data_IF_074569239623
#
_entry.id   IF_074569239623
#
_cell.length_a   1.000
_cell.length_b   1.000
_cell.length_c   1.000
_cell.angle_alpha   90.00
_cell.angle_beta   90.00
_cell.angle_gamma   90.00
#
_symmetry.space_group_name_H-M   'P 1'
#
loop_
_entity.id
_entity.type
_entity.pdbx_description
1 polymer ?
#
# COMPACT_ATOMS: atom_id res chain seq x y z
N UNK A 1 20.67 25.21 38.71
CA UNK A 1 19.86 24.61 38.48
C UNK A 1 19.13 24.80 36.74
N UNK A 2 19.35 23.41 35.71
CA UNK A 2 19.00 23.61 34.52
C UNK A 2 17.59 22.50 34.47
N UNK A 3 16.76 23.27 34.05
CA UNK A 3 15.25 22.52 33.35
C UNK A 3 15.77 21.89 31.73
N UNK A 4 15.47 20.55 32.13
CA UNK A 4 15.41 19.44 30.66
C UNK A 4 13.87 19.26 30.48
N UNK A 5 13.19 20.75 30.00
CA UNK A 5 11.99 19.71 28.98
C UNK A 5 12.22 18.83 28.37
N UNK A 6 11.85 17.63 28.64
CA UNK A 6 11.80 16.02 27.81
C UNK A 6 10.33 16.61 27.03
N UNK A 7 10.83 17.12 25.84
CA UNK A 7 9.72 16.97 24.88
C UNK A 7 9.51 15.18 24.52
N UNK A 8 8.05 15.04 25.38
CA UNK A 8 7.27 14.13 24.75
C UNK A 8 7.10 14.16 23.28
N UNK A 9 7.78 13.69 22.44
CA UNK A 9 7.84 13.30 20.92
C UNK A 9 6.87 11.92 21.06
N UNK A 10 5.43 12.10 21.57
CA UNK A 10 4.64 11.31 20.77
C UNK A 10 4.95 10.52 19.28
N UNK A 11 5.27 9.41 18.62
CA UNK A 11 5.55 9.44 17.98
C UNK A 11 4.18 9.44 16.93
N UNK A 12 3.75 10.24 16.37
CA UNK A 12 2.62 10.29 14.91
C UNK A 12 2.81 8.94 14.39
N UNK A 13 1.60 8.34 15.19
CA UNK A 13 0.76 6.46 15.05
C UNK A 13 0.76 6.79 13.39
N UNK A 14 1.58 6.17 12.42
CA UNK A 14 1.25 6.11 11.31
C UNK A 14 0.46 5.16 11.13
N UNK A 15 -0.99 5.25 11.01
CA UNK A 15 -2.22 4.82 10.56
C UNK A 15 -1.90 4.28 9.35
N UNK A 16 -2.39 2.92 9.27
CA UNK A 16 -2.34 2.16 8.01
C UNK A 16 -3.21 2.84 6.88
N UNK A 17 -2.84 2.75 5.48
CA UNK A 17 -3.61 3.17 4.92
C UNK A 17 -3.97 2.54 3.78
N UNK A 18 -5.05 2.63 3.22
CA UNK A 18 -5.64 1.91 2.31
C UNK A 18 -4.63 1.72 0.74
N UNK A 19 -4.33 0.94 0.32
CA UNK A 19 -3.04 0.82 -1.30
C UNK A 19 -3.85 0.18 -1.87
N UNK A 20 -3.69 0.87 -3.43
CA UNK A 20 -4.52 -0.12 -4.33
C UNK A 20 -2.91 -0.13 -5.65
N UNK A 21 -2.97 -1.38 -5.96
CA UNK A 21 -2.27 -1.45 -6.71
C UNK A 21 -2.48 -2.71 -8.08
N UNK A 22 -2.35 -2.20 -9.43
CA UNK A 22 -2.96 -2.74 -10.63
C UNK A 22 -1.72 -3.25 -11.52
N UNK A 23 -1.72 -4.45 -11.73
CA UNK A 23 -0.85 -5.27 -12.89
C UNK A 23 -1.23 -5.00 -14.18
N UNK A 24 -0.93 -3.66 -14.56
CA UNK A 24 -1.06 -2.97 -16.10
C UNK A 24 -0.31 -4.08 -17.05
N UNK A 25 0.56 -4.89 -16.47
CA UNK A 25 1.34 -5.75 -17.61
C UNK A 25 0.36 -7.39 -18.59
N UNK A 26 0.70 -7.36 -19.15
CA UNK A 26 0.52 -8.92 -19.91
C UNK A 26 0.74 -9.87 -19.10
N UNK A 27 1.22 -10.25 -17.95
CA UNK A 27 2.03 -11.37 -17.43
C UNK A 27 1.43 -11.16 -15.87
N UNK A 28 1.74 -12.83 -15.44
CA UNK A 28 1.43 -12.67 -14.21
C UNK A 28 2.58 -11.95 -13.36
N UNK A 29 2.21 -11.69 -12.34
CA UNK A 29 3.27 -10.75 -11.32
C UNK A 29 3.15 -11.26 -10.03
N UNK A 30 3.74 -11.41 -8.82
CA UNK A 30 4.06 -11.85 -7.22
C UNK A 30 4.43 -10.52 -6.86
N UNK A 31 3.43 -10.41 -6.38
CA UNK A 31 3.54 -9.02 -5.11
C UNK A 31 3.40 -9.96 -3.83
N UNK A 32 4.55 -8.86 -3.06
CA UNK A 32 5.26 -8.90 -1.69
C UNK A 32 5.04 -7.98 -0.61
N UNK A 33 4.09 -7.87 0.31
CA UNK A 33 4.23 -6.53 1.28
C UNK A 33 4.78 -7.33 2.21
N UNK A 34 5.57 -6.50 2.64
CA UNK A 34 6.30 -6.96 4.51
C UNK A 34 5.36 -5.73 5.49
N UNK A 35 4.86 -6.91 6.51
CA UNK A 35 3.63 -6.05 7.23
C UNK A 35 4.78 -6.60 9.00
N UNK A 36 5.10 -5.42 8.99
CA UNK A 36 5.83 -6.09 10.55
C UNK A 36 7.06 -7.40 9.72
N UNK A 37 6.97 -8.45 10.89
CA UNK A 37 7.55 -9.60 11.23
C UNK A 37 6.88 -10.67 9.74
N UNK A 38 5.71 -10.45 9.17
CA UNK A 38 5.48 -11.05 8.43
C UNK A 38 5.11 -10.98 7.40
N UNK A 39 5.20 -11.61 5.95
CA UNK A 39 5.12 -10.90 4.64
C UNK A 39 3.98 -11.63 4.19
N UNK A 40 3.03 -10.90 3.06
CA UNK A 40 1.93 -11.67 2.35
C UNK A 40 2.73 -11.38 1.08
N UNK A 41 2.54 -12.78 0.23
CA UNK A 41 2.40 -12.92 -0.81
C UNK A 41 0.85 -13.45 -2.01
N UNK A 42 1.15 -12.58 -3.11
CA UNK A 42 0.10 -12.47 -3.94
C UNK A 42 0.38 -12.90 -5.28
N UNK A 43 -0.25 -13.76 -5.85
CA UNK A 43 -0.10 -13.65 -6.90
C UNK A 43 -0.82 -13.08 -8.18
N UNK A 44 -0.93 -12.42 -8.52
CA UNK A 44 -1.62 -11.20 -9.23
C UNK A 44 -1.43 -11.58 -10.93
N UNK A 45 -2.75 -11.85 -11.69
CA UNK A 45 -2.80 -11.97 -12.37
C UNK A 45 -2.99 -10.63 -13.74
N UNK A 46 -2.19 -11.25 -14.96
CA UNK A 46 -2.80 -9.91 -16.01
C UNK A 46 -3.88 -9.20 -15.64
N UNK A 47 -3.86 -7.77 -15.89
CA UNK A 47 -4.87 -6.50 -15.77
C UNK A 47 -5.98 -7.01 -14.22
N UNK A 48 -5.64 -7.12 -13.48
CA UNK A 48 -5.91 -7.57 -12.13
C UNK A 48 -5.17 -7.01 -11.30
N UNK A 49 -6.19 -6.24 -10.00
CA UNK A 49 -5.59 -5.19 -9.00
C UNK A 49 -5.72 -6.33 -7.59
N UNK A 50 -5.05 -5.40 -6.32
CA UNK A 50 -4.91 -6.17 -5.29
C UNK A 50 -5.53 -4.80 -4.20
N UNK A 51 -6.28 -4.51 -3.13
CA UNK A 51 -6.75 -4.04 -2.34
C UNK A 51 -5.62 -4.35 -0.57
N UNK A 52 -5.37 -3.46 -0.45
CA UNK A 52 -4.56 -3.95 1.26
C UNK A 52 -4.16 -2.48 1.93
N UNK A 53 -4.30 -3.27 3.38
CA UNK A 53 -3.59 -1.58 4.40
C UNK A 53 -1.88 -1.85 4.67
N UNK A 54 -1.47 -0.96 4.58
CA UNK A 54 0.09 -1.44 5.53
C UNK A 54 0.47 0.29 5.50
N UNK A 55 1.58 0.36 6.55
CA UNK A 55 1.82 1.77 6.49
C UNK A 55 2.88 2.12 5.87
N UNK A 56 2.25 3.81 5.52
CA UNK A 56 2.77 4.25 4.48
C UNK A 56 4.09 4.20 4.02
N UNK A 57 5.05 4.12 4.83
CA UNK A 57 6.41 3.81 4.20
C UNK A 57 6.96 2.14 3.78
N UNK A 58 5.87 1.34 4.14
CA UNK A 58 5.47 0.00 3.52
C UNK A 58 5.89 -0.33 1.82
N UNK A 59 6.47 -1.33 1.61
CA UNK A 59 7.12 -1.31 0.44
C UNK A 59 6.06 -2.60 -0.13
N UNK A 60 5.91 -2.43 -1.16
CA UNK A 60 4.76 -3.87 -1.94
C UNK A 60 6.38 -3.87 -3.31
N UNK A 61 6.40 -5.01 -2.82
CA UNK A 61 7.97 -5.28 -3.89
C UNK A 61 7.13 -6.39 -5.11
N UNK A 62 7.14 -6.08 -6.22
CA UNK A 62 6.86 -6.69 -7.58
C UNK A 62 8.02 -7.53 -8.47
N UNK A 63 7.49 -8.62 -8.13
CA UNK A 63 8.11 -9.64 -8.87
C UNK A 63 7.70 -10.28 -10.06
N UNK A 64 8.00 -10.67 -10.90
CA UNK A 64 8.02 -11.56 -12.21
C UNK A 64 8.78 -12.59 -12.42
N UNK A 65 7.81 -13.49 -12.75
CA UNK A 65 8.50 -15.37 -12.98
C UNK A 65 9.60 -15.50 -14.37
N UNK A 66 10.63 -15.66 -13.92
CA UNK A 66 11.88 -15.96 -15.05
C UNK A 66 12.14 -17.55 -15.00
N UNK A 67 12.99 -17.26 -15.89
CA UNK A 67 13.08 -19.32 -16.34
C UNK A 67 14.18 -19.56 -15.30
N UNK A 68 14.94 -19.06 -14.98
CA UNK A 68 15.85 -19.43 -13.15
C UNK A 68 14.96 -18.64 -11.72
N UNK A 69 13.95 -18.61 -12.10
CA UNK A 69 13.12 -18.25 -10.58
C UNK A 69 12.55 -17.01 -10.43
N UNK A 70 12.54 -16.09 -10.25
CA UNK A 70 11.90 -14.77 -9.61
C UNK A 70 12.96 -13.27 -9.94
N UNK A 71 12.37 -12.07 -10.20
CA UNK A 71 13.36 -11.21 -10.47
C UNK A 71 12.18 -9.93 -9.78
N UNK A 72 13.21 -9.45 -9.01
CA UNK A 72 12.64 -8.04 -8.30
C UNK A 72 11.97 -7.34 -9.87
N UNK A 73 11.14 -6.40 -10.08
CA UNK A 73 10.97 -5.56 -11.58
C UNK A 73 10.66 -4.42 -10.78
N UNK A 74 9.60 -3.96 -9.35
CA UNK A 74 9.83 -3.06 -8.74
C UNK A 74 9.82 -2.79 -7.47
N UNK A 75 9.63 -1.94 -6.68
CA UNK A 75 9.63 -1.64 -4.84
C UNK A 75 8.23 -0.42 -4.71
N UNK A 76 7.39 -0.44 -4.28
CA UNK A 76 6.82 0.96 -4.65
C UNK A 76 6.58 1.27 -2.78
N UNK A 77 6.22 2.00 -2.63
CA UNK A 77 5.88 2.63 -1.27
C UNK A 77 4.36 3.00 -0.87
N UNK A 78 3.72 2.59 -0.16
CA UNK A 78 2.24 2.22 0.12
C UNK A 78 1.61 3.90 0.15
N UNK A 79 2.77 4.73 0.41
CA UNK A 79 1.89 5.86 0.02
C UNK A 79 1.75 6.54 -1.32
N UNK A 80 2.65 6.31 -2.12
CA UNK A 80 2.20 6.23 -3.65
C UNK A 80 0.99 5.26 -4.30
N UNK A 81 0.53 4.32 -3.45
CA UNK A 81 -0.56 3.68 -4.22
C UNK A 81 -1.97 3.66 -3.30
N UNK A 82 -1.83 5.02 -2.47
CA UNK A 82 -2.82 5.33 -1.62
C UNK A 82 -4.02 5.48 -2.35
N UNK A 83 -4.93 5.12 -2.21
CA UNK A 83 -6.40 5.62 -2.53
C UNK A 83 -7.01 6.47 -1.85
N UNK A 84 -7.03 7.31 -3.05
CA UNK A 84 -7.89 9.09 -2.34
C UNK A 84 -9.68 8.44 -2.09
N UNK A 85 -9.85 8.22 -1.06
CA UNK A 85 -11.20 8.54 -0.62
C UNK A 85 -12.13 10.12 -1.06
N UNK A 86 -12.91 9.55 -2.18
CA UNK A 86 -14.01 10.18 -2.64
C UNK A 86 -15.06 10.65 -1.68
N UNK A 87 -14.83 11.52 -0.50
CA UNK A 87 -15.93 11.35 0.44
C UNK A 87 -17.18 11.65 -0.72
N UNK A 88 -18.17 10.81 -0.51
CA UNK A 88 -19.39 10.86 -0.72
C UNK A 88 -19.92 12.23 -0.56
N UNK A 89 -20.19 13.16 -1.93
CA UNK A 89 -20.76 14.29 -1.83
C UNK A 89 -21.85 14.25 -1.49
N UNK A 90 -22.55 14.43 -0.11
CA UNK A 90 -23.97 14.46 0.47
C UNK A 90 -25.17 15.17 -0.55
N UNK A 91 -24.64 16.64 -1.17
CA UNK A 91 -25.27 16.89 -2.10
C UNK A 91 -26.08 16.28 -3.44
N UNK A 92 -25.09 15.08 -3.93
CA UNK A 92 -25.52 13.94 -5.09
C UNK A 92 -26.54 13.20 -4.57
N UNK A 93 -26.86 13.28 -3.42
CA UNK A 93 -27.97 11.81 -2.89
C UNK A 93 -29.02 12.69 -2.60
N UNK A 94 -29.68 14.24 -2.75
CA UNK A 94 -30.75 14.87 -2.51
C UNK A 94 -31.68 14.65 -3.87
N UNK A 95 -31.57 14.19 -4.82
CA UNK A 95 -32.12 13.96 -6.07
C UNK A 95 -32.39 12.70 -6.28
N UNK A 96 -32.47 11.68 -5.21
CA UNK A 96 -32.84 10.02 -5.39
C UNK A 96 -34.28 9.88 -4.62
N UNK A 97 -34.80 10.93 -3.56
CA UNK A 97 -35.86 10.43 -2.88
C UNK A 97 -37.02 11.31 -3.35
#
# INVERSE_FOLDING_TARGET
MVNAIMEIRFPAQQLEILCYYFNESSEKQIVKLHKNSQAIEVALPPKQGILFEAMPDALLKIYRSIFSGREIVDAIRCKALHVCEKKPDYQTMQWMM
#
